data_IF_862057272252
#
_entry.id   IF_862057272252
#
_cell.length_a   1.000
_cell.length_b   1.000
_cell.length_c   1.000
_cell.angle_alpha   90.00
_cell.angle_beta   90.00
_cell.angle_gamma   90.00
#
_symmetry.space_group_name_H-M   'P 1'
#
loop_
_entity.id
_entity.type
_entity.pdbx_description
1 polymer ?
2 non-polymer ?
#
# COMPACT_ATOMS: atom_id res chain seq x y z
N UNK A 15 -2.42 21.35 21.23
CA UNK A 15 -2.01 21.84 19.87
C UNK A 15 -0.80 21.09 19.29
N UNK A 16 -0.73 20.98 17.97
CA UNK A 16 0.48 20.46 17.31
C UNK A 16 1.65 21.45 17.51
N UNK A 17 2.82 20.91 17.89
CA UNK A 17 4.05 21.72 18.02
C UNK A 17 4.53 22.16 16.64
N UNK A 18 5.39 23.18 16.57
CA UNK A 18 5.88 23.58 15.24
C UNK A 18 6.54 22.39 14.51
N UNK A 19 7.25 21.56 15.27
CA UNK A 19 8.01 20.44 14.75
C UNK A 19 7.12 19.37 14.14
N UNK A 20 5.90 19.25 14.67
CA UNK A 20 4.93 18.32 14.12
C UNK A 20 4.24 18.91 12.88
N UNK A 21 3.93 20.20 12.90
CA UNK A 21 3.33 20.83 11.73
C UNK A 21 4.32 20.79 10.55
N UNK A 22 5.62 20.79 10.85
CA UNK A 22 6.66 20.77 9.82
C UNK A 22 6.78 19.40 9.17
N UNK A 23 6.80 18.34 9.97
CA UNK A 23 6.92 16.97 9.45
C UNK A 23 5.68 16.54 8.64
N UNK A 24 4.50 17.01 9.05
CA UNK A 24 3.25 16.77 8.34
C UNK A 24 3.26 17.43 6.96
N UNK A 25 3.66 18.71 6.91
CA UNK A 25 3.75 19.50 5.68
C UNK A 25 4.73 18.95 4.63
N UNK A 26 5.97 18.66 5.06
CA UNK A 26 6.96 17.94 4.25
C UNK A 26 6.34 16.67 3.64
N UNK A 27 5.63 15.89 4.44
CA UNK A 27 5.02 14.62 3.99
C UNK A 27 3.94 14.85 2.95
N UNK A 28 3.00 15.75 3.27
CA UNK A 28 1.92 16.10 2.34
C UNK A 28 2.46 16.64 1.00
N UNK A 29 3.38 17.61 1.07
CA UNK A 29 4.03 18.18 -0.12
C UNK A 29 4.74 17.10 -0.92
N UNK A 30 5.60 16.31 -0.25
CA UNK A 30 6.22 15.15 -0.90
C UNK A 30 5.19 14.20 -1.53
N UNK A 31 4.05 14.00 -0.85
CA UNK A 31 2.99 13.16 -1.39
C UNK A 31 2.35 13.76 -2.64
N UNK A 32 2.33 15.09 -2.74
CA UNK A 32 1.91 15.76 -3.98
C UNK A 32 2.93 15.49 -5.10
N UNK A 33 4.23 15.59 -4.76
CA UNK A 33 5.35 15.23 -5.65
C UNK A 33 5.64 16.27 -6.71
N UNK A 45 0.96 1.58 -21.11
CA UNK A 45 0.57 0.27 -20.56
C UNK A 45 -0.08 -0.63 -21.60
N UNK A 46 0.17 -1.93 -21.45
CA UNK A 46 -0.45 -2.99 -22.23
C UNK A 46 -1.97 -2.90 -22.05
N UNK A 47 -2.72 -2.84 -23.16
CA UNK A 47 -4.15 -2.56 -23.09
C UNK A 47 -4.96 -3.75 -22.57
N UNK A 48 -5.99 -3.47 -21.79
CA UNK A 48 -7.02 -4.46 -21.47
C UNK A 48 -7.47 -5.12 -22.77
N UNK A 49 -7.61 -6.44 -22.79
CA UNK A 49 -8.02 -7.12 -24.02
C UNK A 49 -9.53 -6.88 -24.25
N UNK A 50 -9.84 -6.12 -25.31
CA UNK A 50 -11.19 -5.67 -25.59
C UNK A 50 -12.10 -6.80 -26.06
N UNK A 51 -13.16 -7.04 -25.29
CA UNK A 51 -14.16 -8.02 -25.66
C UNK A 51 -13.65 -9.43 -25.85
N UNK A 52 -12.53 -9.78 -25.23
CA UNK A 52 -12.06 -11.16 -25.24
C UNK A 52 -12.93 -11.95 -24.28
N UNK A 53 -13.05 -13.26 -24.55
CA UNK A 53 -13.75 -14.18 -23.66
C UNK A 53 -13.09 -14.09 -22.28
N UNK A 54 -13.89 -14.16 -21.22
CA UNK A 54 -13.39 -14.31 -19.84
C UNK A 54 -12.60 -15.60 -19.59
N UNK A 55 -13.03 -16.72 -20.17
CA UNK A 55 -12.35 -18.02 -20.01
C UNK A 55 -11.03 -18.07 -20.79
N UNK A 56 -10.78 -17.08 -21.65
CA UNK A 56 -9.64 -17.16 -22.57
C UNK A 56 -8.29 -16.96 -21.88
N UNK A 57 -7.43 -17.95 -22.04
CA UNK A 57 -6.09 -17.96 -21.46
C UNK A 57 -5.12 -16.85 -21.90
N UNK A 58 -5.16 -16.46 -23.18
CA UNK A 58 -4.36 -15.31 -23.66
C UNK A 58 -4.90 -14.03 -23.06
N UNK A 59 -6.22 -13.93 -22.96
CA UNK A 59 -6.85 -12.79 -22.35
C UNK A 59 -6.50 -12.67 -20.85
N UNK A 60 -6.60 -13.77 -20.11
CA UNK A 60 -6.17 -13.83 -18.70
C UNK A 60 -4.71 -13.42 -18.48
N UNK A 61 -3.82 -13.86 -19.36
CA UNK A 61 -2.42 -13.38 -19.37
C UNK A 61 -2.29 -11.86 -19.63
N UNK A 62 -3.03 -11.33 -20.62
CA UNK A 62 -2.98 -9.88 -20.90
C UNK A 62 -3.59 -9.02 -19.79
N UNK A 63 -4.59 -9.54 -19.08
CA UNK A 63 -5.14 -8.81 -17.94
C UNK A 63 -4.12 -8.79 -16.80
N UNK A 64 -3.47 -9.91 -16.57
CA UNK A 64 -2.43 -10.04 -15.54
C UNK A 64 -1.29 -9.06 -15.83
N UNK A 65 -0.80 -9.07 -17.07
CA UNK A 65 0.28 -8.18 -17.49
C UNK A 65 -0.03 -6.69 -17.35
N UNK A 66 -1.28 -6.33 -17.62
CA UNK A 66 -1.81 -5.00 -17.36
C UNK A 66 -1.67 -4.58 -15.90
N UNK A 67 -2.18 -5.40 -14.98
CA UNK A 67 -2.16 -5.09 -13.53
C UNK A 67 -0.73 -5.01 -13.05
N UNK A 68 0.03 -5.98 -13.49
CA UNK A 68 1.46 -6.00 -13.31
C UNK A 68 2.10 -4.66 -13.70
N UNK A 69 1.73 -4.12 -14.85
CA UNK A 69 2.33 -2.85 -15.26
C UNK A 69 1.80 -1.64 -14.47
N UNK A 70 0.56 -1.71 -14.00
CA UNK A 70 0.03 -0.69 -13.09
C UNK A 70 0.83 -0.72 -11.83
N UNK A 71 1.04 -1.94 -11.32
CA UNK A 71 1.75 -2.16 -10.07
C UNK A 71 3.18 -1.66 -10.11
N UNK A 72 3.81 -1.68 -11.28
CA UNK A 72 5.21 -1.25 -11.41
C UNK A 72 5.33 0.27 -11.27
N UNK A 73 4.30 1.00 -11.74
CA UNK A 73 4.26 2.46 -11.61
C UNK A 73 4.04 2.83 -10.14
N UNK A 74 3.40 1.94 -9.38
CA UNK A 74 3.15 2.22 -7.98
C UNK A 74 4.38 2.05 -7.10
N UNK A 75 5.20 1.03 -7.33
CA UNK A 75 6.45 0.95 -6.57
C UNK A 75 7.39 2.10 -6.94
N UNK A 76 7.42 2.49 -8.21
CA UNK A 76 8.22 3.64 -8.67
C UNK A 76 7.92 4.88 -7.83
N UNK A 77 6.64 5.23 -7.74
CA UNK A 77 6.19 6.38 -6.97
C UNK A 77 6.36 6.22 -5.45
N UNK A 78 6.27 4.99 -4.96
CA UNK A 78 6.45 4.69 -3.54
C UNK A 78 7.92 4.76 -3.16
N UNK A 79 8.81 4.35 -4.07
CA UNK A 79 10.25 4.46 -3.85
C UNK A 79 10.70 5.92 -3.95
N UNK A 80 10.07 6.69 -4.84
CA UNK A 80 10.38 8.11 -4.97
C UNK A 80 9.85 8.90 -3.78
N UNK A 81 8.76 8.41 -3.16
CA UNK A 81 8.23 9.07 -1.98
C UNK A 81 9.08 8.85 -0.72
N UNK A 82 9.56 7.62 -0.55
CA UNK A 82 10.39 7.25 0.61
C UNK A 82 11.69 8.07 0.67
N UNK A 83 12.34 8.21 -0.49
CA UNK A 83 13.57 8.98 -0.61
C UNK A 83 13.40 10.39 -0.03
N UNK A 84 12.16 10.82 0.08
CA UNK A 84 11.88 12.15 0.57
C UNK A 84 11.45 12.20 2.02
N UNK A 85 11.43 11.05 2.67
CA UNK A 85 11.06 11.03 4.07
C UNK A 85 12.38 11.24 4.78
N UNK A 86 12.42 12.26 5.64
CA UNK A 86 13.66 12.64 6.30
C UNK A 86 14.18 11.44 7.11
N UNK A 87 15.46 11.12 6.89
CA UNK A 87 16.11 10.02 7.56
C UNK A 87 16.25 8.76 6.73
N UNK A 88 15.30 8.51 5.85
CA UNK A 88 15.29 7.27 5.08
C UNK A 88 16.57 7.07 4.30
N UNK A 89 17.01 8.12 3.59
CA UNK A 89 18.21 8.02 2.77
C UNK A 89 19.46 7.92 3.62
N UNK A 90 19.32 8.27 4.90
CA UNK A 90 20.44 8.21 5.85
C UNK A 90 20.68 6.77 6.32
N UNK A 91 19.64 5.94 6.20
CA UNK A 91 19.69 4.54 6.63
C UNK A 91 20.50 3.62 5.72
N UNK A 92 20.97 2.53 6.34
CA UNK A 92 21.70 1.48 5.63
C UNK A 92 20.94 1.07 4.38
N UNK A 93 21.69 0.97 3.28
CA UNK A 93 21.17 0.62 1.96
C UNK A 93 20.34 -0.66 2.00
N UNK A 94 20.83 -1.64 2.75
CA UNK A 94 20.11 -2.89 2.94
C UNK A 94 18.85 -2.74 3.77
N UNK A 95 18.85 -1.79 4.70
CA UNK A 95 17.64 -1.50 5.48
C UNK A 95 16.57 -0.76 4.65
N UNK A 96 16.96 0.28 3.91
CA UNK A 96 16.11 0.90 2.88
C UNK A 96 15.33 -0.13 2.08
N UNK A 97 16.04 -1.08 1.48
CA UNK A 97 15.47 -2.15 0.68
C UNK A 97 14.54 -3.07 1.51
N UNK A 98 14.97 -3.47 2.70
CA UNK A 98 14.14 -4.30 3.55
C UNK A 98 12.87 -3.56 4.01
N UNK A 99 12.98 -2.27 4.27
CA UNK A 99 11.81 -1.46 4.65
C UNK A 99 10.88 -1.30 3.46
N UNK A 100 11.44 -1.05 2.27
CA UNK A 100 10.63 -0.91 1.07
C UNK A 100 9.99 -2.23 0.63
N UNK A 101 10.72 -3.34 0.85
CA UNK A 101 10.24 -4.68 0.48
C UNK A 101 8.94 -4.99 1.21
N UNK A 102 9.00 -4.86 2.53
CA UNK A 102 7.88 -5.14 3.41
C UNK A 102 6.65 -4.28 3.12
N UNK A 103 6.83 -2.97 3.00
CA UNK A 103 5.70 -2.02 3.02
C UNK A 103 5.08 -1.66 1.66
N UNK A 104 5.77 -2.00 0.57
CA UNK A 104 5.27 -1.69 -0.77
C UNK A 104 3.80 -2.07 -0.92
N UNK A 105 3.50 -3.35 -0.74
CA UNK A 105 2.14 -3.84 -0.86
C UNK A 105 1.21 -3.18 0.15
N UNK A 106 1.71 -2.94 1.36
CA UNK A 106 0.91 -2.26 2.37
C UNK A 106 0.55 -0.82 1.96
N UNK A 107 1.52 -0.07 1.40
CA UNK A 107 1.28 1.29 0.93
C UNK A 107 0.35 1.33 -0.30
N UNK A 108 0.57 0.41 -1.24
CA UNK A 108 -0.34 0.24 -2.38
C UNK A 108 -1.77 -0.03 -1.91
N UNK A 109 -1.92 -0.91 -0.92
CA UNK A 109 -3.24 -1.22 -0.40
C UNK A 109 -3.88 0.02 0.20
N UNK A 110 -3.10 0.73 1.02
CA UNK A 110 -3.53 1.99 1.61
C UNK A 110 -4.08 2.95 0.54
N UNK A 111 -3.31 3.16 -0.52
CA UNK A 111 -3.67 4.06 -1.62
C UNK A 111 -4.89 3.67 -2.46
N UNK A 112 -4.99 2.37 -2.73
CA UNK A 112 -6.17 1.78 -3.33
C UNK A 112 -7.42 2.15 -2.56
N UNK A 113 -7.33 2.12 -1.23
CA UNK A 113 -8.46 2.43 -0.38
C UNK A 113 -8.85 3.88 -0.53
N UNK A 114 -7.83 4.75 -0.54
CA UNK A 114 -8.00 6.17 -0.71
C UNK A 114 -8.79 6.49 -1.96
N UNK A 115 -8.56 5.72 -3.01
CA UNK A 115 -9.08 6.00 -4.33
C UNK A 115 -10.35 5.21 -4.69
N UNK A 116 -10.84 4.42 -3.74
CA UNK A 116 -12.01 3.57 -3.96
C UNK A 116 -13.30 4.38 -4.22
N UNK A 117 -14.02 3.97 -5.24
CA UNK A 117 -15.28 4.58 -5.64
C UNK A 117 -16.40 3.72 -5.05
N UNK A 118 -17.02 4.22 -4.00
CA UNK A 118 -18.05 3.47 -3.30
C UNK A 118 -19.36 3.33 -4.09
N UNK A 119 -19.63 4.26 -5.00
CA UNK A 119 -20.84 4.16 -5.84
C UNK A 119 -20.66 3.04 -6.87
N UNK A 120 -19.46 2.97 -7.42
CA UNK A 120 -19.15 2.20 -8.61
C UNK A 120 -18.56 0.83 -8.23
N UNK A 121 -18.16 0.71 -6.97
CA UNK A 121 -17.49 -0.48 -6.39
C UNK A 121 -16.22 -0.91 -7.11
N UNK A 122 -15.47 0.09 -7.57
CA UNK A 122 -14.23 -0.10 -8.29
C UNK A 122 -13.06 0.58 -7.62
N UNK A 123 -11.94 -0.15 -7.54
CA UNK A 123 -10.69 0.52 -7.24
C UNK A 123 -10.29 1.26 -8.51
N UNK A 124 -9.98 2.54 -8.32
CA UNK A 124 -9.55 3.44 -9.38
C UNK A 124 -8.03 3.60 -9.30
N UNK A 125 -7.37 3.56 -10.45
CA UNK A 125 -5.94 3.77 -10.54
C UNK A 125 -5.73 5.18 -11.06
N UNK A 126 -6.41 5.47 -12.15
CA UNK A 126 -6.46 6.81 -12.69
C UNK A 126 -7.86 7.36 -12.53
N UNK A 127 -8.61 7.27 -13.63
CA UNK A 127 -9.86 8.00 -13.79
C UNK A 127 -10.74 7.22 -14.79
N UNK A 128 -10.13 6.77 -15.89
CA UNK A 128 -10.75 5.80 -16.82
C UNK A 128 -10.22 4.38 -16.56
N UNK A 129 -9.29 4.26 -15.60
CA UNK A 129 -8.68 2.99 -15.22
C UNK A 129 -9.27 2.49 -13.89
N UNK A 130 -10.43 1.84 -13.97
CA UNK A 130 -11.15 1.37 -12.80
C UNK A 130 -11.43 -0.13 -12.89
N UNK A 131 -11.33 -0.82 -11.76
CA UNK A 131 -11.43 -2.27 -11.76
C UNK A 131 -12.39 -2.77 -10.69
N UNK A 132 -13.36 -3.56 -11.12
CA UNK A 132 -14.28 -4.27 -10.22
C UNK A 132 -13.68 -5.61 -9.79
N UNK A 133 -14.31 -6.23 -8.79
CA UNK A 133 -13.97 -7.58 -8.36
C UNK A 133 -13.85 -8.52 -9.55
N UNK A 134 -14.81 -8.44 -10.46
CA UNK A 134 -14.87 -9.36 -11.59
C UNK A 134 -13.66 -9.12 -12.53
N UNK A 135 -13.21 -7.88 -12.64
CA UNK A 135 -12.05 -7.57 -13.49
C UNK A 135 -10.82 -8.38 -13.02
N UNK A 136 -10.55 -8.31 -11.72
CA UNK A 136 -9.49 -9.04 -11.05
C UNK A 136 -9.61 -10.54 -11.17
N UNK A 137 -10.83 -11.07 -11.05
CA UNK A 137 -11.08 -12.49 -11.22
C UNK A 137 -10.72 -12.90 -12.65
N UNK A 138 -11.08 -12.07 -13.62
CA UNK A 138 -10.76 -12.32 -15.02
C UNK A 138 -9.26 -12.31 -15.34
N UNK A 139 -8.44 -11.80 -14.42
CA UNK A 139 -6.98 -11.80 -14.57
C UNK A 139 -6.29 -12.99 -13.90
N UNK A 140 -7.08 -13.94 -13.40
CA UNK A 140 -6.56 -15.11 -12.71
C UNK A 140 -6.41 -14.95 -11.21
N UNK A 141 -7.13 -14.02 -10.59
CA UNK A 141 -7.03 -13.86 -9.13
C UNK A 141 -8.17 -14.57 -8.41
N UNK A 142 -7.91 -15.04 -7.18
CA UNK A 142 -8.90 -15.74 -6.37
C UNK A 142 -9.69 -14.81 -5.46
N UNK A 143 -10.96 -15.17 -5.25
CA UNK A 143 -11.85 -14.45 -4.33
C UNK A 143 -11.29 -14.32 -2.90
N UNK A 144 -10.49 -15.29 -2.49
CA UNK A 144 -9.76 -15.26 -1.21
C UNK A 144 -8.85 -14.02 -1.03
N UNK A 145 -8.43 -13.43 -2.15
CA UNK A 145 -7.57 -12.24 -2.17
C UNK A 145 -8.37 -11.00 -2.55
N UNK A 146 -9.25 -11.12 -3.55
CA UNK A 146 -10.03 -9.98 -4.03
C UNK A 146 -11.06 -9.51 -3.03
N UNK A 147 -11.72 -10.43 -2.35
CA UNK A 147 -12.73 -10.03 -1.38
C UNK A 147 -12.16 -9.18 -0.22
N UNK A 148 -11.17 -9.69 0.52
CA UNK A 148 -10.55 -8.88 1.58
C UNK A 148 -9.92 -7.54 1.14
N UNK A 149 -9.38 -7.42 -0.06
CA UNK A 149 -8.88 -6.13 -0.55
C UNK A 149 -10.03 -5.11 -0.77
N UNK A 150 -11.16 -5.60 -1.25
CA UNK A 150 -12.30 -4.72 -1.49
C UNK A 150 -13.01 -4.34 -0.18
N UNK A 151 -13.01 -5.27 0.77
CA UNK A 151 -13.59 -5.01 2.08
C UNK A 151 -12.79 -3.96 2.85
N UNK A 152 -11.47 -4.06 2.78
CA UNK A 152 -10.55 -3.11 3.37
C UNK A 152 -10.74 -1.70 2.77
N UNK A 153 -10.78 -1.61 1.45
CA UNK A 153 -11.12 -0.36 0.77
C UNK A 153 -12.43 0.26 1.28
N UNK A 154 -13.48 -0.56 1.25
CA UNK A 154 -14.84 -0.22 1.71
C UNK A 154 -14.87 0.25 3.16
N UNK A 155 -14.08 -0.39 4.04
CA UNK A 155 -14.09 -0.03 5.46
C UNK A 155 -13.26 1.23 5.77
N UNK A 156 -12.47 1.68 4.81
CA UNK A 156 -11.58 2.80 5.06
C UNK A 156 -12.30 4.14 5.01
N UNK A 157 -13.46 4.17 4.33
CA UNK A 157 -14.25 5.39 4.21
C UNK A 157 -14.87 5.76 5.56
N UNK A 158 -15.21 4.75 6.36
CA UNK A 158 -15.86 4.95 7.66
C UNK A 158 -14.89 5.59 8.64
N UNK A 159 -13.59 5.52 8.34
CA UNK A 159 -12.49 6.06 9.14
C UNK A 159 -12.19 7.52 8.79
N UNK A 160 -12.52 7.92 7.57
CA UNK A 160 -12.54 9.32 7.18
C UNK A 160 -11.21 10.03 7.34
N UNK A 161 -10.16 9.39 6.86
CA UNK A 161 -8.82 9.91 6.95
C UNK A 161 -8.66 11.07 5.99
N UNK A 162 -7.90 12.10 6.40
CA UNK A 162 -7.48 13.17 5.49
C UNK A 162 -6.01 13.04 5.01
N UNK A 163 -5.59 13.90 4.08
CA UNK A 163 -4.25 13.83 3.47
C UNK A 163 -3.14 13.63 4.47
N UNK A 164 -3.05 14.55 5.44
CA UNK A 164 -2.12 14.46 6.56
C UNK A 164 -2.15 13.11 7.29
N UNK A 165 -3.34 12.58 7.57
CA UNK A 165 -3.44 11.31 8.27
C UNK A 165 -2.90 10.15 7.42
N UNK A 166 -3.31 10.05 6.16
CA UNK A 166 -2.73 9.11 5.20
C UNK A 166 -1.20 9.19 5.13
N UNK A 167 -0.67 10.41 5.02
CA UNK A 167 0.77 10.63 4.90
C UNK A 167 1.50 10.16 6.17
N UNK A 168 0.98 10.58 7.32
CA UNK A 168 1.56 10.17 8.59
C UNK A 168 1.62 8.65 8.66
N UNK A 169 0.50 8.00 8.32
CA UNK A 169 0.36 6.54 8.28
C UNK A 169 1.31 5.86 7.31
N UNK A 170 1.56 6.46 6.15
CA UNK A 170 2.53 5.93 5.19
C UNK A 170 3.90 5.92 5.87
N UNK A 171 4.29 7.07 6.42
CA UNK A 171 5.60 7.21 7.06
C UNK A 171 5.78 6.21 8.21
N UNK A 172 4.76 6.04 9.03
CA UNK A 172 4.89 5.06 10.11
C UNK A 172 4.94 3.60 9.59
N UNK A 173 4.15 3.32 8.57
CA UNK A 173 4.26 2.03 7.91
C UNK A 173 5.69 1.68 7.41
N UNK A 174 6.35 2.64 6.75
CA UNK A 174 7.71 2.44 6.23
C UNK A 174 8.74 2.23 7.35
N UNK A 175 8.62 3.01 8.42
CA UNK A 175 9.53 2.88 9.55
C UNK A 175 9.10 1.82 10.59
N UNK A 176 8.84 0.61 10.10
CA UNK A 176 8.44 -0.51 10.97
C UNK A 176 9.65 -1.35 11.32
N UNK A 177 10.10 -1.23 12.57
CA UNK A 177 11.35 -1.84 13.04
C UNK A 177 11.40 -3.36 12.89
N UNK A 178 10.23 -4.02 12.92
CA UNK A 178 10.17 -5.49 13.00
C UNK A 178 10.10 -6.24 11.67
N UNK A 179 10.28 -5.53 10.55
CA UNK A 179 10.29 -6.19 9.23
C UNK A 179 11.45 -7.16 9.11
N UNK A 180 11.24 -8.26 8.36
CA UNK A 180 12.32 -9.18 8.00
C UNK A 180 13.61 -8.48 7.51
N UNK A 181 14.76 -8.93 8.03
CA UNK A 181 16.11 -8.50 7.60
C UNK A 181 16.51 -7.06 7.92
N UNK A 182 15.76 -6.41 8.80
CA UNK A 182 16.16 -5.09 9.30
C UNK A 182 17.36 -5.30 10.20
N UNK A 183 18.47 -4.64 9.82
CA UNK A 183 19.72 -4.68 10.60
C UNK A 183 19.90 -3.57 11.65
N UNK A 184 19.10 -2.51 11.58
CA UNK A 184 19.25 -1.43 12.57
C UNK A 184 17.89 -1.03 13.13
N UNK A 185 17.23 -1.95 13.86
CA UNK A 185 15.84 -1.75 14.25
C UNK A 185 15.64 -0.57 15.23
N UNK A 186 16.60 -0.32 16.11
CA UNK A 186 16.53 0.79 17.04
C UNK A 186 16.53 2.12 16.33
N UNK A 187 17.33 2.22 15.26
CA UNK A 187 17.37 3.41 14.43
C UNK A 187 16.03 3.61 13.71
N UNK A 188 15.44 2.50 13.27
CA UNK A 188 14.19 2.55 12.53
C UNK A 188 13.03 3.00 13.43
N UNK A 189 12.92 2.38 14.62
CA UNK A 189 11.99 2.81 15.67
C UNK A 189 12.15 4.28 16.11
N UNK A 190 13.37 4.76 16.30
CA UNK A 190 13.60 6.17 16.68
C UNK A 190 13.03 7.11 15.60
N UNK A 191 13.21 6.73 14.33
CA UNK A 191 12.66 7.50 13.22
C UNK A 191 11.13 7.43 13.15
N UNK A 192 10.52 6.34 13.62
CA UNK A 192 9.07 6.14 13.57
C UNK A 192 8.33 6.96 14.60
N UNK A 193 8.93 7.05 15.79
CA UNK A 193 8.25 7.58 16.96
C UNK A 193 7.66 8.98 16.74
N UNK A 194 8.43 9.96 16.27
CA UNK A 194 7.83 11.30 16.09
C UNK A 194 6.60 11.29 15.17
N UNK A 195 6.50 10.30 14.26
CA UNK A 195 5.36 10.18 13.33
C UNK A 195 4.15 9.59 14.00
N UNK A 196 4.35 8.55 14.82
CA UNK A 196 3.28 7.97 15.65
C UNK A 196 2.76 9.03 16.64
N UNK A 197 3.69 9.78 17.24
CA UNK A 197 3.36 10.84 18.20
C UNK A 197 2.56 12.00 17.53
N UNK A 198 2.96 12.38 16.32
CA UNK A 198 2.27 13.42 15.56
C UNK A 198 0.84 12.96 15.22
N UNK A 199 0.72 11.74 14.73
CA UNK A 199 -0.57 11.17 14.38
C UNK A 199 -1.50 11.16 15.58
N UNK A 200 -0.98 10.73 16.73
CA UNK A 200 -1.79 10.67 17.95
C UNK A 200 -2.38 12.03 18.28
N UNK A 201 -1.53 13.06 18.33
CA UNK A 201 -1.96 14.41 18.66
C UNK A 201 -2.85 14.98 17.56
N UNK A 202 -2.57 14.65 16.30
CA UNK A 202 -3.42 15.13 15.23
C UNK A 202 -4.86 14.59 15.37
N UNK A 203 -4.99 13.30 15.66
CA UNK A 203 -6.31 12.70 15.88
C UNK A 203 -7.05 13.28 17.10
N UNK A 204 -6.31 13.59 18.18
CA UNK A 204 -6.90 14.19 19.38
C UNK A 204 -7.39 15.63 19.16
N UNK A 205 -6.65 16.38 18.34
CA UNK A 205 -7.09 17.71 17.93
C UNK A 205 -8.31 17.66 17.00
N UNK A 206 -8.20 16.90 15.91
CA UNK A 206 -9.23 16.85 14.90
C UNK A 206 -10.56 16.30 15.41
N UNK A 207 -10.48 15.18 16.12
CA UNK A 207 -11.65 14.51 16.66
C UNK A 207 -11.57 14.27 18.19
N UNK A 208 -11.56 15.32 19.01
CA UNK A 208 -11.47 15.13 20.47
C UNK A 208 -12.49 14.14 21.06
N UNK A 209 -13.68 14.04 20.48
CA UNK A 209 -14.72 13.14 20.98
C UNK A 209 -14.53 11.68 20.55
N UNK A 210 -13.64 11.43 19.60
CA UNK A 210 -13.47 10.11 18.99
C UNK A 210 -12.21 9.41 19.49
N UNK A 211 -12.26 8.88 20.72
CA UNK A 211 -11.09 8.27 21.38
C UNK A 211 -10.77 6.87 20.86
N UNK A 212 -11.60 6.36 19.95
CA UNK A 212 -11.35 5.09 19.28
C UNK A 212 -10.63 5.29 17.96
N UNK A 213 -10.49 6.54 17.54
CA UNK A 213 -9.94 6.84 16.22
C UNK A 213 -8.49 6.31 16.09
N UNK A 214 -7.62 6.64 17.03
CA UNK A 214 -6.24 6.23 16.96
C UNK A 214 -6.06 4.70 16.98
N UNK A 215 -6.69 4.01 17.91
CA UNK A 215 -6.72 2.55 17.87
C UNK A 215 -7.27 1.98 16.54
N UNK A 216 -8.30 2.59 15.94
CA UNK A 216 -8.78 2.17 14.61
C UNK A 216 -7.67 2.30 13.56
N UNK A 217 -6.83 3.31 13.74
CA UNK A 217 -5.72 3.50 12.82
C UNK A 217 -4.69 2.41 12.98
N UNK A 218 -4.44 2.02 14.22
CA UNK A 218 -3.52 0.92 14.50
C UNK A 218 -4.09 -0.40 14.00
N UNK A 219 -5.42 -0.52 14.02
CA UNK A 219 -6.11 -1.71 13.52
C UNK A 219 -5.92 -1.91 12.03
N UNK A 220 -5.87 -0.81 11.28
CA UNK A 220 -5.63 -0.90 9.85
C UNK A 220 -4.22 -1.39 9.56
N UNK A 221 -3.25 -0.90 10.32
CA UNK A 221 -1.88 -1.37 10.20
C UNK A 221 -1.80 -2.85 10.35
N UNK A 222 -2.48 -3.40 11.35
CA UNK A 222 -2.51 -4.85 11.52
C UNK A 222 -3.24 -5.57 10.38
N UNK A 223 -4.31 -4.99 9.84
CA UNK A 223 -4.98 -5.54 8.65
C UNK A 223 -4.06 -5.61 7.46
N UNK A 224 -3.25 -4.58 7.31
CA UNK A 224 -2.30 -4.49 6.22
C UNK A 224 -1.31 -5.69 6.25
N UNK A 225 -0.87 -6.09 7.45
CA UNK A 225 0.01 -7.25 7.58
C UNK A 225 -0.65 -8.59 7.25
N UNK A 226 -1.96 -8.69 7.48
CA UNK A 226 -2.72 -9.85 7.05
C UNK A 226 -2.85 -9.89 5.51
N UNK A 227 -3.21 -8.75 4.91
CA UNK A 227 -3.43 -8.61 3.48
C UNK A 227 -2.14 -8.67 2.66
N UNK A 228 -1.03 -8.32 3.29
CA UNK A 228 0.28 -8.45 2.69
C UNK A 228 0.64 -9.91 2.56
N UNK A 229 0.21 -10.68 3.56
CA UNK A 229 0.45 -12.12 3.63
C UNK A 229 -0.41 -12.91 2.61
N UNK A 230 -1.69 -12.56 2.53
CA UNK A 230 -2.62 -13.09 1.55
C UNK A 230 -2.18 -12.71 0.13
N UNK A 231 -1.67 -11.50 -0.06
CA UNK A 231 -1.12 -11.14 -1.36
C UNK A 231 0.03 -12.07 -1.78
N UNK A 232 0.89 -12.44 -0.83
CA UNK A 232 2.08 -13.25 -1.05
C UNK A 232 1.72 -14.63 -1.55
N UNK A 233 0.64 -15.18 -1.01
CA UNK A 233 0.23 -16.50 -1.41
C UNK A 233 -0.57 -16.46 -2.71
N UNK A 234 -1.26 -15.34 -2.95
CA UNK A 234 -1.85 -15.05 -4.27
C UNK A 234 -0.78 -15.01 -5.35
N UNK A 235 0.41 -14.52 -5.00
CA UNK A 235 1.53 -14.47 -5.96
C UNK A 235 2.12 -15.85 -6.21
N UNK A 236 2.28 -16.62 -5.14
CA UNK A 236 2.69 -18.01 -5.20
C UNK A 236 1.71 -18.89 -6.02
N UNK A 237 0.41 -18.79 -5.75
CA UNK A 237 -0.57 -19.63 -6.46
C UNK A 237 -0.55 -19.33 -7.96
N UNK A 238 -0.30 -18.05 -8.27
CA UNK A 238 -0.25 -17.57 -9.64
C UNK A 238 0.97 -18.19 -10.32
N UNK A 239 2.05 -18.38 -9.57
CA UNK A 239 3.20 -19.12 -10.09
C UNK A 239 2.86 -20.57 -10.45
N UNK A 240 1.96 -21.18 -9.68
CA UNK A 240 1.54 -22.56 -9.93
C UNK A 240 0.65 -22.70 -11.15
N UNK A 241 0.03 -21.58 -11.54
CA UNK A 241 -0.74 -21.45 -12.77
C UNK A 241 0.17 -21.00 -13.92
N UNK A 242 1.48 -21.02 -13.68
CA UNK A 242 2.48 -20.53 -14.66
C UNK A 242 2.39 -19.04 -15.04
N UNK A 243 1.92 -18.19 -14.12
CA UNK A 243 1.91 -16.75 -14.34
C UNK A 243 3.02 -16.08 -13.53
N UNK A 244 4.02 -15.57 -14.24
CA UNK A 244 5.20 -15.01 -13.60
C UNK A 244 5.18 -13.48 -13.59
N UNK A 245 5.52 -12.93 -12.44
CA UNK A 245 5.73 -11.50 -12.29
C UNK A 245 6.96 -11.07 -13.06
N UNK A 246 6.95 -9.85 -13.59
CA UNK A 246 8.12 -9.23 -14.22
C UNK A 246 9.25 -9.04 -13.20
N UNK A 247 10.51 -9.10 -13.63
CA UNK A 247 11.68 -9.06 -12.73
C UNK A 247 11.58 -8.12 -11.52
N UNK A 248 11.20 -6.86 -11.75
CA UNK A 248 11.14 -5.85 -10.68
C UNK A 248 10.18 -6.20 -9.55
N UNK A 249 9.01 -6.72 -9.89
CA UNK A 249 8.01 -7.12 -8.89
C UNK A 249 8.41 -8.44 -8.28
N UNK A 250 8.95 -9.30 -9.13
CA UNK A 250 9.45 -10.59 -8.76
C UNK A 250 10.43 -10.56 -7.57
N UNK A 251 11.43 -9.69 -7.61
CA UNK A 251 12.37 -9.61 -6.48
C UNK A 251 11.73 -9.09 -5.18
N UNK A 252 10.68 -8.29 -5.30
CA UNK A 252 9.88 -7.92 -4.14
C UNK A 252 9.06 -9.10 -3.58
N UNK A 253 8.35 -9.84 -4.44
CA UNK A 253 7.25 -10.68 -3.95
C UNK A 253 7.34 -12.21 -4.07
N UNK A 254 8.21 -12.74 -4.92
CA UNK A 254 8.39 -14.19 -5.03
C UNK A 254 9.06 -14.80 -3.77
N UNK A 255 8.76 -16.06 -3.46
CA UNK A 255 9.34 -16.74 -2.28
C UNK A 255 10.69 -17.40 -2.57
N UNK A 256 10.72 -18.37 -3.49
CA UNK A 256 11.92 -19.19 -3.76
C UNK A 256 12.71 -19.69 -2.50
N UNK A 257 13.17 -20.94 -2.54
CA UNK A 257 13.84 -21.59 -1.40
C UNK A 257 15.08 -20.84 -0.89
X LIG B 1 -4.19 -1.85 -5.86
X LIG B 1 -3.21 -2.74 -6.44
X LIG B 1 -1.89 -2.38 -6.00
X LIG B 1 -3.33 -2.58 -8.02
X LIG B 1 -2.32 -3.06 -8.85
X LIG B 1 -2.47 -2.91 -10.22
X LIG B 1 -3.60 -2.26 -10.73
X LIG B 1 -4.60 -1.77 -9.90
X LIG B 1 -4.46 -1.94 -8.54
X LIG B 1 -3.53 -4.20 -6.08
X LIG B 1 -4.71 -4.45 -5.27
X LIG B 1 -4.40 -4.12 -3.82
X LIG B 1 -3.78 -5.16 -3.30
X LIG B 1 -5.56 -3.87 -3.25
X LIG B 1 -3.64 -3.05 -3.67
X LIG B 1 -2.74 -5.27 -6.53
X LIG B 1 -3.31 -6.21 -7.39
X LIG B 1 -2.53 -7.26 -7.87
X LIG B 1 -1.39 -5.38 -6.17
X LIG B 1 -0.62 -6.43 -6.65
X LIG B 1 -1.20 -7.39 -7.50
X LIG B 1 -0.36 -8.52 -8.03
X LIG B 1 0.06 -8.16 -9.46
X LIG B 1 -0.97 -8.02 -10.27
X LIG B 1 0.72 -7.02 -9.54
X LIG B 1 0.80 -9.17 -9.88
X LIG B 1 0.82 -8.69 -7.25
X LIG B 1 -1.10 -9.87 -7.97
X LIG B 1 -1.62 -10.10 -6.78
X LIG B 1 -2.03 -9.97 -8.90
X LIG B 1 -0.26 -10.84 -8.17
#
# INVERSE_FOLDING_TARGET
GSHMSQGSGEGEGVQLTAAQELMIQQLVAAQLQCNKRSFSDQPKVTPWPLGADPQSRDARQQRFAHFTELAIISVQEIVDFAKQVPGFLQLGREDQIALLKASTIEIMLLETARRYNHETECITFLKDFTYSKDDFHRAGLQVEFINPIFEFSRAMRRLGLDDAEYALLIAINIFSADRPNVQEPGRVEALQQPYVEALLSYTRIKRPQDQLRFPRMLMKLVSLRTLSSVHSEQVFALRLQDKKLPPLLSEIWDVHE
444 O13 S12 O14 C01 C02 C03 C04 C05 C06 N15 C16 C19 F22 F21 F20 C23 C24 C25 C28 C27 C26 C33 C34 F36 F37 F35 O42 C38 F39 F40 F41
#
